data_IF_672528010540
#
_entry.id   IF_672528010540
#
_cell.length_a   1.000
_cell.length_b   1.000
_cell.length_c   1.000
_cell.angle_alpha   90.00
_cell.angle_beta   90.00
_cell.angle_gamma   90.00
#
_symmetry.space_group_name_H-M   'P 1'
#
loop_
_entity.id
_entity.type
_entity.pdbx_description
1 polymer ?
#
# COMPACT_ATOMS: atom_id res chain seq x y z
N UNK A 1 -33.55 56.37 15.00
CA UNK A 1 -33.14 57.76 14.64
C UNK A 1 -33.36 57.05 12.75
N UNK A 2 -34.44 57.43 12.38
CA UNK A 2 -34.69 57.14 11.08
C UNK A 2 -34.41 57.72 9.43
N UNK A 3 -33.76 56.68 8.93
CA UNK A 3 -33.84 57.31 7.08
C UNK A 3 -34.11 56.22 6.77
N UNK A 4 -34.74 55.81 5.75
CA UNK A 4 -35.12 55.19 4.47
C UNK A 4 -35.23 55.51 3.79
N UNK A 5 -35.11 55.58 2.22
CA UNK A 5 -35.73 55.54 1.00
C UNK A 5 -34.65 55.09 -0.21
N UNK A 6 -34.97 54.14 -0.50
CA UNK A 6 -36.64 53.36 -1.51
C UNK A 6 -36.06 53.73 -2.58
N UNK A 7 -36.28 52.96 -3.99
CA UNK A 7 -36.55 52.24 -4.83
C UNK A 7 -35.81 52.94 -6.32
N UNK A 8 -35.82 52.19 -7.59
CA UNK A 8 -36.02 52.60 -8.85
C UNK A 8 -35.60 51.33 -9.64
N UNK A 9 -35.94 50.06 -10.05
CA UNK A 9 -36.22 49.32 -11.09
C UNK A 9 -36.99 49.25 -12.11
N UNK A 10 -36.66 49.22 -13.41
CA UNK A 10 -37.30 48.70 -14.23
C UNK A 10 -36.31 48.05 -15.43
N UNK A 11 -37.15 47.02 -16.38
CA UNK A 11 -35.92 46.19 -17.03
C UNK A 11 -36.07 45.98 -18.62
N UNK A 12 -34.98 45.79 -19.23
CA UNK A 12 -35.34 45.65 -20.37
C UNK A 12 -33.69 46.00 -21.73
N UNK A 13 -32.55 45.16 -21.69
CA UNK A 13 -31.90 45.34 -22.92
C UNK A 13 -31.06 44.48 -23.06
N UNK A 14 -30.61 43.97 -23.82
CA UNK A 14 -29.94 42.70 -24.19
C UNK A 14 -28.43 43.21 -24.34
N UNK A 15 -26.96 42.16 -23.99
CA UNK A 15 -26.06 42.57 -23.84
C UNK A 15 -25.89 42.74 -25.79
N UNK A 16 -24.68 43.47 -25.92
CA UNK A 16 -24.39 43.97 -27.50
C UNK A 16 -23.13 42.38 -27.41
N UNK A 17 -23.19 41.76 -28.00
CA UNK A 17 -22.26 40.98 -29.08
C UNK A 17 -20.79 41.69 -29.27
N UNK A 18 -20.19 41.60 -28.69
CA UNK A 18 -18.71 42.74 -29.17
C UNK A 18 -17.72 41.16 -29.67
N UNK A 19 -17.49 41.22 -30.97
CA UNK A 19 -16.93 40.43 -32.37
C UNK A 19 -14.73 40.79 -31.71
N UNK A 20 -14.52 39.67 -31.15
CA UNK A 20 -12.97 39.90 -31.60
C UNK A 20 -12.68 39.08 -32.72
N UNK A 21 -12.11 39.71 -33.66
CA UNK A 21 -11.40 39.31 -34.96
C UNK A 21 -10.16 38.75 -34.16
N UNK A 22 -9.35 37.66 -34.63
CA UNK A 22 -7.84 37.44 -34.77
C UNK A 22 -8.31 36.51 -36.16
N UNK A 23 -7.63 37.27 -36.92
CA UNK A 23 -7.12 36.37 -39.00
C UNK A 23 -6.04 35.36 -38.53
N UNK A 24 -5.75 34.60 -38.63
CA UNK A 24 -4.87 33.82 -39.10
C UNK A 24 -4.81 32.44 -40.49
N UNK A 25 -5.10 33.06 -41.70
CA UNK A 25 -5.07 32.41 -42.99
C UNK A 25 -4.22 30.97 -43.07
N UNK A 26 -4.88 30.09 -42.75
CA UNK A 26 -4.20 28.87 -43.22
C UNK A 26 -5.54 28.18 -44.38
N UNK A 27 -5.58 28.31 -45.55
CA UNK A 27 -6.68 27.64 -46.95
C UNK A 27 -6.05 26.15 -47.04
N UNK A 28 -6.75 25.02 -46.68
CA UNK A 28 -6.15 23.54 -46.79
C UNK A 28 -7.40 23.14 -47.05
N UNK A 29 -7.63 23.06 -48.55
CA UNK A 29 -9.11 22.37 -48.96
C UNK A 29 -9.30 20.67 -48.84
N UNK A 30 -10.29 20.69 -47.97
CA UNK A 30 -10.81 19.23 -47.48
C UNK A 30 -11.25 18.45 -49.48
N UNK A 31 -11.01 17.48 -49.10
CA UNK A 31 -11.24 16.61 -50.40
C UNK A 31 -13.06 15.92 -50.21
N UNK A 32 -14.26 15.93 -51.01
CA UNK A 32 -15.23 15.70 -51.22
C UNK A 32 -15.50 14.05 -51.33
N UNK A 33 -15.22 13.48 -49.94
CA UNK A 33 -16.18 11.91 -50.33
C UNK A 33 -17.24 12.00 -50.93
N UNK A 34 -17.38 11.21 -51.60
CA UNK A 34 -18.53 10.93 -53.03
C UNK A 34 -19.54 9.61 -51.94
N UNK A 35 -20.49 9.80 -52.20
CA UNK A 35 -21.71 8.64 -51.91
C UNK A 35 -21.33 7.38 -52.40
N UNK A 36 -21.41 6.17 -51.75
CA UNK A 36 -21.00 5.05 -52.20
C UNK A 36 -22.33 4.28 -51.89
N UNK A 37 -23.25 3.85 -52.79
CA UNK A 37 -23.96 3.12 -52.39
C UNK A 37 -23.87 1.59 -52.76
N UNK A 38 -25.09 1.18 -51.91
CA UNK A 38 -25.23 -0.56 -51.60
C UNK A 38 -25.54 -1.17 -52.69
N UNK A 39 -25.83 -2.31 -53.03
CA UNK A 39 -26.57 -3.48 -53.21
C UNK A 39 -26.09 -4.39 -53.06
N UNK A 40 -27.18 -5.10 -51.66
CA UNK A 40 -27.73 -6.35 -51.49
C UNK A 40 -28.09 -7.72 -52.63
N UNK A 41 -27.50 -8.94 -52.44
CA UNK A 41 -27.83 -10.05 -53.27
C UNK A 41 -27.92 -11.13 -52.71
N UNK A 42 -28.91 -11.61 -52.51
CA UNK A 42 -29.67 -12.73 -51.66
C UNK A 42 -30.07 -13.87 -52.45
N UNK A 43 -29.55 -15.22 -52.12
CA UNK A 43 -30.51 -16.70 -52.67
C UNK A 43 -30.13 -17.35 -53.07
N UNK A 44 -29.79 -19.32 -52.54
CA UNK A 44 -30.91 -19.95 -52.31
C UNK A 44 -30.01 -20.77 -53.69
N UNK A 45 -30.30 -22.52 -53.83
CA UNK A 45 -30.97 -23.52 -52.94
C UNK A 45 -29.76 -24.53 -53.41
N UNK A 46 -29.01 -25.66 -52.40
CA UNK A 46 -30.44 -26.79 -51.68
C UNK A 46 -29.29 -28.47 -52.16
N UNK A 47 -29.06 -29.33 -50.95
CA UNK A 47 -29.08 -30.67 -50.83
C UNK A 47 -28.06 -31.67 -51.74
N UNK A 48 -27.27 -32.21 -51.36
CA UNK A 48 -27.20 -33.95 -51.26
C UNK A 48 -26.19 -34.26 -49.68
N UNK A 49 -27.32 -35.18 -49.20
CA UNK A 49 -27.44 -35.84 -48.09
C UNK A 49 -25.98 -37.21 -48.38
N UNK A 50 -24.88 -37.14 -48.24
CA UNK A 50 -24.41 -38.92 -48.60
C UNK A 50 -23.91 -38.68 -46.64
N UNK A 51 -24.14 -39.67 -45.76
CA UNK A 51 -23.41 -40.33 -44.77
C UNK A 51 -22.20 -41.04 -45.12
N UNK A 52 -21.39 -40.69 -45.10
CA UNK A 52 -20.01 -41.75 -44.66
C UNK A 52 -19.22 -41.72 -42.98
N UNK A 53 -18.89 -42.48 -42.54
CA UNK A 53 -18.74 -42.77 -40.70
C UNK A 53 -17.08 -42.39 -41.44
N UNK A 54 -16.74 -41.58 -40.24
CA UNK A 54 -15.05 -41.42 -39.38
C UNK A 54 -14.13 -40.81 -40.38
N UNK A 55 -14.42 -39.41 -39.53
CA UNK A 55 -12.38 -39.05 -39.35
C UNK A 55 -12.85 -37.66 -38.63
N UNK A 56 -13.15 -37.65 -37.34
CA UNK A 56 -13.01 -36.33 -36.28
C UNK A 56 -11.92 -35.18 -36.93
N UNK A 57 -12.82 -34.10 -37.41
CA UNK A 57 -11.67 -33.17 -37.71
C UNK A 57 -11.95 -31.94 -36.48
N UNK A 58 -10.83 -32.05 -35.90
CA UNK A 58 -10.91 -31.03 -34.80
C UNK A 58 -11.52 -30.15 -35.08
N UNK A 59 -12.89 -29.67 -34.61
CA UNK A 59 -13.15 -28.08 -34.54
C UNK A 59 -12.01 -27.08 -33.82
N UNK A 60 -10.84 -26.43 -34.29
CA UNK A 60 -10.34 -25.43 -33.42
C UNK A 60 -11.59 -24.44 -33.15
N UNK A 61 -11.73 -24.80 -31.87
CA UNK A 61 -12.26 -23.76 -30.85
C UNK A 61 -11.33 -22.29 -30.70
N UNK A 62 -11.98 -21.28 -30.97
CA UNK A 62 -12.00 -19.96 -30.19
C UNK A 62 -11.12 -20.33 -28.94
N UNK A 63 -10.62 -19.80 -28.25
CA UNK A 63 -10.39 -19.60 -27.17
C UNK A 63 -10.24 -18.18 -27.09
N UNK A 64 -11.21 -17.85 -26.57
CA UNK A 64 -11.29 -16.56 -25.58
C UNK A 64 -11.04 -16.90 -24.15
N UNK A 65 -9.92 -16.92 -24.06
CA UNK A 65 -9.19 -16.68 -22.97
C UNK A 65 -9.20 -15.31 -21.83
N UNK A 66 -11.44 -15.56 -21.73
CA UNK A 66 -11.51 -14.59 -20.70
C UNK A 66 -11.97 -15.69 -19.49
N UNK A 67 -10.67 -15.94 -18.34
CA UNK A 67 -10.78 -16.92 -17.38
C UNK A 67 -11.77 -16.26 -16.64
N UNK A 68 -12.65 -16.38 -16.38
CA UNK A 68 -13.58 -15.98 -15.11
C UNK A 68 -12.76 -16.27 -13.79
N UNK A 69 -12.16 -15.82 -13.08
CA UNK A 69 -11.72 -16.13 -12.20
C UNK A 69 -12.35 -17.45 -11.24
N UNK A 70 -12.21 -18.82 -11.37
CA UNK A 70 -12.72 -19.41 -10.60
C UNK A 70 -12.51 -19.38 -8.68
N UNK A 71 -13.45 -19.00 -7.92
CA UNK A 71 -12.76 -18.77 -6.30
C UNK A 71 -12.42 -20.55 -6.02
N UNK A 72 -12.66 -21.04 -6.51
CA UNK A 72 -12.46 -22.27 -5.89
C UNK A 72 -11.10 -22.96 -6.35
N UNK A 73 -10.40 -22.46 -7.04
CA UNK A 73 -9.11 -22.91 -7.87
C UNK A 73 -7.64 -22.35 -6.93
N UNK A 74 -6.63 -23.51 -6.77
CA UNK A 74 -5.80 -23.08 -5.97
C UNK A 74 -5.10 -21.82 -6.75
N UNK A 75 -4.45 -20.62 -5.50
CA UNK A 75 -3.98 -19.56 -6.13
C UNK A 75 -2.54 -19.26 -5.33
N UNK A 76 -1.25 -19.39 -5.72
CA UNK A 76 0.32 -18.95 -5.30
C UNK A 76 0.09 -17.64 -5.34
N UNK A 77 0.03 -17.03 -3.97
CA UNK A 77 0.65 -15.33 -3.73
C UNK A 77 1.85 -15.47 -3.43
N UNK A 78 2.78 -14.25 -3.40
CA UNK A 78 2.12 -12.93 -3.48
C UNK A 78 1.45 -12.67 -4.95
N UNK A 79 0.36 -11.72 -4.55
CA UNK A 79 -0.27 -11.35 -5.96
C UNK A 79 -0.54 -10.14 -5.67
N UNK A 80 -0.21 -9.55 -7.06
CA UNK A 80 -0.10 -8.43 -7.07
C UNK A 80 -1.26 -8.07 -8.53
N UNK A 81 -1.31 -6.79 -8.79
CA UNK A 81 -2.52 -6.11 -10.07
C UNK A 81 -1.54 -6.24 -11.45
N UNK A 82 -0.16 -5.89 -11.50
CA UNK A 82 0.28 -5.92 -12.49
C UNK A 82 1.51 -7.00 -12.07
N UNK A 83 2.18 -7.25 -13.94
CA UNK A 83 3.51 -8.20 -13.37
C UNK A 83 4.28 -7.62 -13.09
N UNK A 84 5.68 -7.76 -12.39
CA UNK A 84 6.94 -7.09 -12.25
C UNK A 84 7.54 -6.73 -13.42
N UNK A 85 7.17 -6.95 -14.61
CA UNK A 85 7.90 -6.56 -15.81
C UNK A 85 7.08 -5.48 -16.51
N UNK A 86 5.58 -4.71 -15.79
CA UNK A 86 5.10 -3.87 -16.12
C UNK A 86 5.61 -2.84 -15.89
N UNK A 87 5.40 -1.19 -16.41
CA UNK A 87 5.66 -0.24 -16.26
C UNK A 87 4.94 1.32 -17.10
N UNK A 88 5.23 2.34 -16.69
CA UNK A 88 4.24 3.45 -17.32
C UNK A 88 4.60 3.28 -19.03
N UNK A 89 4.00 3.42 -19.50
CA UNK A 89 4.00 3.84 -20.98
C UNK A 89 4.58 5.79 -21.36
N UNK A 90 4.65 6.32 -20.20
CA UNK A 90 5.10 7.40 -20.36
C UNK A 90 6.20 7.82 -19.08
N UNK A 91 6.94 9.00 -19.19
CA UNK A 91 7.32 9.16 -18.18
C UNK A 91 6.55 9.88 -17.26
N UNK A 92 7.22 10.41 -15.90
CA UNK A 92 6.61 10.68 -14.30
C UNK A 92 5.70 12.04 -15.50
N UNK A 93 4.69 12.38 -14.40
CA UNK A 93 3.83 13.84 -14.75
C UNK A 93 4.95 15.03 -14.11
N UNK A 94 4.81 16.45 -15.06
CA UNK A 94 5.83 17.08 -14.55
C UNK A 94 5.32 17.65 -13.59
N UNK A 95 3.78 17.43 -12.69
CA UNK A 95 3.73 17.96 -11.47
C UNK A 95 4.46 18.01 -10.24
N UNK A 96 4.42 19.02 -9.46
CA UNK A 96 5.79 19.07 -8.57
C UNK A 96 5.00 18.88 -6.81
N UNK A 97 3.50 19.12 -6.74
CA UNK A 97 3.02 19.29 -5.74
C UNK A 97 2.90 17.76 -5.33
N UNK A 98 2.54 17.81 -3.90
CA UNK A 98 2.86 16.40 -2.91
C UNK A 98 1.76 16.01 -3.35
N UNK A 99 1.45 14.73 -3.81
CA UNK A 99 0.27 14.46 -3.84
C UNK A 99 0.22 12.62 -3.43
N UNK A 100 -1.29 12.35 -3.15
CA UNK A 100 -1.05 11.00 -2.31
C UNK A 100 -2.01 10.27 -3.90
N UNK A 101 -1.64 9.61 -4.24
CA UNK A 101 -1.79 8.00 -5.77
C UNK A 101 -2.34 7.05 -5.08
N UNK A 102 -3.52 6.38 -6.10
CA UNK A 102 -3.91 4.98 -5.69
C UNK A 102 -5.15 4.45 -6.91
N UNK A 103 -5.68 3.22 -6.39
CA UNK A 103 -6.22 2.42 -7.25
C UNK A 103 -7.32 2.19 -6.26
N UNK A 104 -8.59 2.16 -6.68
CA UNK A 104 -9.54 0.91 -6.45
C UNK A 104 -9.20 -0.37 -6.73
N UNK A 105 -9.56 -1.64 -6.00
CA UNK A 105 -9.03 -2.53 -6.14
C UNK A 105 -10.08 -3.58 -5.16
N UNK A 106 -10.20 -4.44 -5.81
CA UNK A 106 -11.06 -5.60 -4.93
C UNK A 106 -10.45 -7.19 -5.39
N UNK A 107 -10.49 -8.30 -4.45
CA UNK A 107 -9.76 -9.49 -4.50
C UNK A 107 -11.73 -10.64 -4.97
N UNK A 108 -11.13 -11.18 -5.64
CA UNK A 108 -12.07 -12.78 -6.02
C UNK A 108 -12.39 -13.96 -4.53
N UNK A 109 -11.93 -13.48 -3.30
CA UNK A 109 -11.75 -14.70 -2.22
C UNK A 109 -10.99 -13.57 -0.96
N UNK A 110 -11.55 -14.19 -0.08
CA UNK A 110 -11.38 -13.17 1.27
C UNK A 110 -9.45 -13.72 1.09
N UNK A 111 -8.31 -13.06 2.06
CA UNK A 111 -7.15 -13.05 2.12
C UNK A 111 -6.64 -11.91 2.48
N UNK A 112 -4.75 -11.34 2.85
CA UNK A 112 -4.85 -10.66 3.39
C UNK A 112 -3.96 -9.54 2.11
N UNK A 113 -4.16 -7.99 2.47
CA UNK A 113 -3.00 -7.25 1.95
C UNK A 113 -2.30 -7.02 2.93
N UNK A 114 -0.99 -7.41 2.42
CA UNK A 114 0.62 -7.43 3.13
C UNK A 114 1.56 -6.27 3.38
N UNK A 115 1.19 -5.55 1.99
CA UNK A 115 1.96 -4.13 1.26
C UNK A 115 1.59 -3.34 0.37
N UNK A 116 2.16 -2.47 -0.09
CA UNK A 116 1.54 -1.52 -1.35
C UNK A 116 3.25 -1.65 -2.45
N UNK A 117 2.94 -1.52 -3.38
CA UNK A 117 4.26 -1.13 -4.55
C UNK A 117 3.48 -0.08 -4.82
N UNK A 118 4.56 0.84 -5.39
CA UNK A 118 4.13 1.80 -6.50
C UNK A 118 5.46 1.87 -7.64
N UNK A 119 5.26 2.03 -8.77
CA UNK A 119 6.49 2.34 -10.20
C UNK A 119 6.94 3.68 -9.99
N UNK A 120 8.09 3.40 -9.05
CA UNK A 120 9.06 4.86 -9.17
C UNK A 120 9.95 5.25 -10.47
N UNK A 121 9.79 6.84 -11.00
CA UNK A 121 10.68 7.39 -11.52
C UNK A 121 11.89 7.96 -10.73
N UNK A 122 12.87 8.29 -11.50
CA UNK A 122 13.92 8.81 -10.84
C UNK A 122 14.24 9.88 -10.69
N UNK A 123 13.15 10.61 -11.14
CA UNK A 123 12.15 12.47 -10.47
C UNK A 123 11.24 12.39 -9.11
N UNK A 124 10.65 11.00 -8.80
CA UNK A 124 9.64 10.64 -8.30
C UNK A 124 10.61 10.80 -6.52
N UNK A 125 10.80 12.18 -6.28
CA UNK A 125 12.08 12.06 -5.23
C UNK A 125 11.17 12.54 -3.95
N UNK A 126 12.19 12.07 -2.33
CA UNK A 126 11.34 12.19 -1.30
C UNK A 126 10.99 10.82 -0.38
N UNK A 127 10.42 11.17 0.98
CA UNK A 127 10.11 9.87 1.80
C UNK A 127 8.41 9.41 1.35
N UNK A 128 8.22 8.31 0.66
CA UNK A 128 7.06 7.90 0.15
C UNK A 128 6.46 7.15 1.28
N UNK A 129 5.42 6.92 1.66
CA UNK A 129 4.63 6.73 2.45
C UNK A 129 3.40 5.43 1.78
N UNK A 130 3.37 4.05 1.81
CA UNK A 130 2.29 3.58 1.10
C UNK A 130 1.20 3.18 2.40
N UNK A 131 -0.25 3.31 1.68
CA UNK A 131 -1.32 3.29 2.74
C UNK A 131 -2.49 1.96 2.10
N UNK A 132 -3.32 1.64 3.07
CA UNK A 132 -4.66 0.88 2.27
C UNK A 132 -5.75 1.64 3.18
N UNK A 133 -6.43 1.50 2.61
CA UNK A 133 -7.94 2.34 2.95
C UNK A 133 -9.04 1.31 2.63
N UNK A 134 -10.08 1.72 3.58
CA UNK A 134 -11.56 1.15 3.27
C UNK A 134 -12.17 2.36 2.15
N UNK A 135 -13.01 1.71 1.35
CA UNK A 135 -14.12 2.79 0.42
C UNK A 135 -14.74 3.79 1.39
N UNK A 136 -14.83 3.52 2.16
CA UNK A 136 -15.10 4.28 3.26
C UNK A 136 -14.36 6.27 3.74
N UNK A 137 -12.83 5.91 3.56
CA UNK A 137 -11.77 6.71 3.73
C UNK A 137 -11.09 5.71 5.04
N UNK A 138 -11.33 5.02 6.06
CA UNK A 138 -10.69 4.94 7.62
C UNK A 138 -9.25 4.19 6.84
N UNK A 139 -7.97 4.49 7.26
CA UNK A 139 -6.68 4.07 7.09
C UNK A 139 -6.83 2.40 7.63
N UNK A 140 -6.69 1.21 7.22
CA UNK A 140 -6.29 0.22 7.72
C UNK A 140 -5.47 0.04 7.88
N UNK A 141 -4.18 0.37 7.24
CA UNK A 141 -2.41 0.08 7.81
C UNK A 141 -1.76 1.39 6.61
N UNK A 142 -0.64 1.58 6.83
CA UNK A 142 0.43 2.30 6.50
C UNK A 142 1.64 2.04 6.94
N UNK A 143 2.78 2.04 5.89
CA UNK A 143 4.53 2.04 6.08
C UNK A 143 4.87 3.09 5.13
N UNK A 144 6.23 3.15 6.07
CA UNK A 144 6.71 3.89 4.99
C UNK A 144 8.26 3.20 4.52
N UNK A 145 8.39 3.89 2.80
CA UNK A 145 8.88 3.27 2.23
C UNK A 145 10.59 3.33 2.74
N UNK A 146 11.11 2.63 2.40
CA UNK A 146 12.57 2.46 2.96
C UNK A 146 13.58 1.88 2.26
N UNK A 147 14.70 2.37 1.79
CA UNK A 147 15.83 1.24 0.85
C UNK A 147 15.32 1.24 -0.66
N UNK A 148 14.64 2.24 -1.16
CA UNK A 148 14.15 2.38 -2.45
C UNK A 148 15.35 2.51 -3.50
N UNK A 149 14.88 1.74 -4.48
CA UNK A 149 15.96 1.90 -6.12
C UNK A 149 15.72 3.48 -6.32
N UNK A 150 16.08 3.78 -7.36
CA UNK A 150 16.43 5.24 -8.50
C UNK A 150 15.23 5.20 -9.40
N UNK A 151 14.74 3.74 -9.64
CA UNK A 151 13.59 3.72 -10.76
C UNK A 151 13.32 2.53 -10.36
N UNK A 152 12.07 1.85 -11.09
CA UNK A 152 11.27 0.62 -10.72
C UNK A 152 9.94 0.71 -9.51
N UNK A 153 9.56 -0.95 -9.75
CA UNK A 153 8.75 -1.15 -8.89
C UNK A 153 9.44 -1.11 -7.34
N UNK A 154 9.14 0.04 -6.10
CA UNK A 154 8.81 -0.20 -4.92
C UNK A 154 8.03 -0.85 -3.97
N UNK A 155 8.42 -1.77 -3.16
CA UNK A 155 8.05 -2.68 -1.94
C UNK A 155 7.88 -2.28 -1.20
N UNK A 156 6.74 -1.94 -0.02
CA UNK A 156 6.96 -1.91 1.48
C UNK A 156 5.86 -2.67 2.25
N UNK A 157 5.99 -3.34 2.91
CA UNK A 157 5.47 -4.31 3.84
C UNK A 157 4.71 -3.47 4.85
N UNK A 158 3.77 -3.99 5.32
CA UNK A 158 2.92 -3.15 6.07
C UNK A 158 3.40 -4.25 7.27
N UNK A 159 3.10 -3.77 8.95
CA UNK A 159 3.96 -4.06 9.90
C UNK A 159 2.63 -5.57 10.44
N UNK A 160 1.19 -5.61 10.02
CA UNK A 160 0.39 -6.56 9.98
C UNK A 160 -0.44 -6.92 8.51
N UNK A 161 -0.37 -8.14 8.27
CA UNK A 161 -1.46 -8.09 6.91
C UNK A 161 -2.88 -7.52 7.56
N UNK A 162 -3.57 -6.96 6.69
CA UNK A 162 -4.79 -6.63 6.61
C UNK A 162 -6.13 -7.86 6.11
N UNK A 163 -6.63 -8.18 6.97
CA UNK A 163 -7.62 -9.13 6.41
C UNK A 163 -8.79 -8.16 5.09
N UNK A 164 -8.90 -8.58 4.05
CA UNK A 164 -9.88 -8.50 3.25
C UNK A 164 -10.53 -9.61 2.80
N UNK A 165 -11.91 -8.78 2.28
CA UNK A 165 -13.68 -9.41 2.20
C UNK A 165 -13.31 -9.84 0.57
N UNK A 166 -13.61 -10.63 0.24
CA UNK A 166 -14.09 -11.10 -1.32
C UNK A 166 -15.18 -9.69 -1.86
N UNK A 167 -14.90 -9.42 -2.95
CA UNK A 167 -16.09 -8.46 -3.74
C UNK A 167 -15.66 -7.22 -3.29
N UNK A 168 -15.14 -7.14 -1.88
CA UNK A 168 -15.17 -5.27 -1.45
C UNK A 168 -13.98 -4.68 -1.73
N UNK A 169 -14.71 -3.70 -1.98
CA UNK A 169 -13.54 -2.25 -2.58
C UNK A 169 -12.28 -1.72 -1.68
N UNK A 170 -11.68 -1.83 -1.91
CA UNK A 170 -10.24 -1.24 -1.17
C UNK A 170 -9.76 -0.33 -1.73
N UNK A 171 -9.43 1.11 -1.20
CA UNK A 171 -7.62 1.49 -1.64
C UNK A 171 -6.63 1.23 -1.51
N UNK A 172 -5.98 1.12 -2.60
CA UNK A 172 -4.05 0.88 -2.19
C UNK A 172 -4.25 2.72 -2.92
N UNK A 173 -2.63 3.05 -2.01
CA UNK A 173 -1.99 4.45 -2.23
C UNK A 173 -0.43 4.54 -2.12
N UNK A 174 0.05 5.40 -2.41
CA UNK A 174 1.12 6.13 -1.90
C UNK A 174 1.27 7.53 -2.02
N UNK A 175 1.88 8.18 -0.80
CA UNK A 175 2.14 9.29 -0.80
C UNK A 175 3.87 9.81 -1.89
N UNK A 176 3.44 10.71 -2.96
CA UNK A 176 4.57 11.03 -3.81
C UNK A 176 4.72 12.64 -3.31
N UNK A 177 5.59 12.90 -2.29
CA UNK A 177 5.88 14.05 -1.25
C UNK A 177 6.30 15.63 -2.42
N UNK A 178 6.76 15.48 -3.15
CA UNK A 178 7.36 16.17 -4.30
C UNK A 178 6.62 15.72 -5.54
N UNK A 179 5.86 15.49 -5.71
CA UNK A 179 5.12 15.11 -7.26
C UNK A 179 6.17 14.02 -7.72
N UNK A 180 5.83 14.40 -9.05
CA UNK A 180 6.63 13.28 -10.22
C UNK A 180 6.26 12.38 -10.32
N UNK A 181 4.94 12.10 -10.17
CA UNK A 181 4.25 10.48 -10.18
C UNK A 181 3.90 9.74 -11.32
N UNK A 182 3.90 9.14 -11.75
CA UNK A 182 3.44 8.35 -12.99
C UNK A 182 1.86 8.08 -13.09
N UNK A 183 1.36 8.48 -14.68
CA UNK A 183 0.30 8.74 -14.68
C UNK A 183 -0.06 8.17 -16.61
N UNK A 184 -0.56 6.69 -16.06
CA UNK A 184 -1.16 6.64 -17.79
C UNK A 184 -2.14 6.66 -17.86
N UNK A 185 -3.02 8.24 -18.69
CA UNK A 185 -4.18 8.57 -19.31
C UNK A 185 -5.06 7.45 -19.29
N UNK A 186 -6.05 7.49 -19.26
CA UNK A 186 -7.31 6.17 -19.78
C UNK A 186 -6.48 4.68 -19.48
N UNK A 187 -5.88 4.71 -18.32
CA UNK A 187 -5.32 3.06 -18.61
C UNK A 187 -6.40 2.11 -17.69
N UNK A 188 -7.24 2.98 -16.62
CA UNK A 188 -8.55 2.15 -16.11
C UNK A 188 -9.58 2.35 -16.57
N UNK A 189 -9.95 2.68 -17.93
CA UNK A 189 -11.16 2.77 -18.74
C UNK A 189 -11.63 1.52 -18.64
N UNK A 190 -10.88 0.12 -18.96
CA UNK A 190 -11.35 -1.21 -18.28
C UNK A 190 -10.76 -1.53 -17.10
N UNK A 191 -11.77 -2.18 -16.64
CA UNK A 191 -11.08 -3.50 -16.04
C UNK A 191 -9.86 -4.13 -15.98
N UNK A 192 -9.15 -4.18 -14.83
CA UNK A 192 -7.93 -5.22 -15.15
C UNK A 192 -7.85 -6.30 -14.10
N UNK A 193 -7.49 -7.31 -14.55
CA UNK A 193 -7.70 -8.32 -14.13
C UNK A 193 -6.87 -9.46 -13.96
N UNK A 194 -6.05 -10.03 -12.60
CA UNK A 194 -4.63 -10.41 -12.66
C UNK A 194 -4.76 -11.33 -11.40
N UNK A 195 -5.21 -13.00 -11.45
CA UNK A 195 -5.27 -13.91 -10.94
C UNK A 195 -6.54 -13.06 -9.49
N UNK A 196 -6.48 -13.36 -8.48
CA UNK A 196 -7.12 -12.85 -7.48
C UNK A 196 -7.31 -11.50 -7.49
N UNK A 197 -6.81 -10.78 -7.77
CA UNK A 197 -7.23 -9.00 -7.72
C UNK A 197 -7.97 -8.85 -9.16
N UNK A 198 -8.70 -7.83 -8.98
CA UNK A 198 -9.39 -6.81 -9.60
C UNK A 198 -9.16 -5.00 -9.66
N UNK A 199 -8.84 -4.28 -10.30
CA UNK A 199 -9.02 -3.11 -10.28
C UNK A 199 -10.25 -2.71 -11.40
N UNK A 200 -11.23 -2.38 -11.11
CA UNK A 200 -12.61 -2.24 -11.39
C UNK A 200 -11.99 -1.00 -12.87
N UNK A 201 -12.66 -1.23 -13.53
CA UNK A 201 -13.21 0.08 -14.81
C UNK A 201 -13.69 1.40 -13.68
N UNK A 202 -13.08 2.50 -14.07
CA UNK A 202 -13.50 3.25 -13.34
C UNK A 202 -15.37 3.82 -13.78
N UNK A 203 -15.54 3.61 -14.87
CA UNK A 203 -17.21 3.54 -14.73
C UNK A 203 -18.30 3.12 -13.40
N UNK A 204 -17.54 1.99 -13.38
CA UNK A 204 -18.05 0.72 -12.42
C UNK A 204 -17.32 0.81 -11.25
N UNK A 205 -16.44 1.32 -11.01
CA UNK A 205 -15.82 1.95 -9.76
C UNK A 205 -16.63 3.31 -9.15
N UNK A 206 -17.25 4.19 -9.82
CA UNK A 206 -17.58 5.48 -9.07
C UNK A 206 -16.10 5.91 -8.98
N UNK A 207 -15.63 6.16 -10.47
CA UNK A 207 -13.80 6.48 -10.17
C UNK A 207 -13.04 5.60 -9.72
N UNK A 208 -11.99 5.37 -10.94
CA UNK A 208 -10.83 4.59 -10.59
C UNK A 208 -9.56 5.64 -11.08
N UNK A 209 -8.25 5.16 -10.65
CA UNK A 209 -7.33 6.19 -10.56
C UNK A 209 -7.54 7.22 -9.86
N UNK A 210 -7.16 7.17 -8.28
CA UNK A 210 -7.33 8.16 -7.59
C UNK A 210 -6.77 8.95 -6.93
N UNK A 211 -6.96 10.16 -6.39
CA UNK A 211 -5.62 11.15 -5.82
C UNK A 211 -6.33 12.31 -4.96
N UNK A 212 -5.08 12.88 -4.61
CA UNK A 212 -5.49 13.89 -3.71
C UNK A 212 -4.57 14.44 -3.55
N UNK A 213 -4.49 16.20 -3.74
CA UNK A 213 -3.16 16.88 -3.66
C UNK A 213 -3.35 17.34 -1.54
N UNK A 214 -1.74 16.93 -1.49
CA UNK A 214 -1.61 16.78 -0.44
C UNK A 214 -1.21 15.75 0.30
N UNK A 215 -1.96 15.31 1.62
CA UNK A 215 -1.32 13.29 2.05
C UNK A 215 -3.08 13.54 2.66
N UNK A 216 -3.51 12.39 2.62
CA UNK A 216 -4.95 11.86 3.16
C UNK A 216 -5.51 10.65 2.23
N UNK A 217 -6.79 10.51 2.56
CA UNK A 217 -7.91 9.77 1.51
C UNK A 217 -7.73 10.32 0.06
N UNK A 218 -7.47 9.06 -0.55
CA UNK A 218 -7.54 9.53 -2.07
C UNK A 218 -9.03 9.36 -2.99
N UNK A 219 -9.95 10.52 -2.68
CA UNK A 219 -11.29 10.55 -3.47
C UNK A 219 -11.49 11.29 -4.59
N UNK A 220 -10.67 11.73 -4.94
CA UNK A 220 -10.47 12.86 -6.36
C UNK A 220 -10.17 11.70 -8.03
N UNK A 221 -10.84 11.83 -8.98
CA UNK A 221 -10.13 11.16 -10.08
C UNK A 221 -10.18 12.25 -11.35
N UNK A 222 -9.38 11.44 -12.44
CA UNK A 222 -8.97 12.33 -13.70
C UNK A 222 -8.76 11.23 -14.52
N UNK A 223 -9.15 11.35 -16.03
CA UNK A 223 -9.36 10.56 -17.39
C UNK A 223 -9.33 9.01 -16.75
N UNK A 224 -9.59 8.62 -15.85
CA UNK A 224 -9.57 6.95 -15.53
C UNK A 224 -7.72 6.73 -15.69
N UNK A 225 -7.20 7.10 -14.44
CA UNK A 225 -5.68 7.31 -14.86
C UNK A 225 -5.25 6.29 -13.83
N UNK A 226 -4.35 5.18 -14.54
CA UNK A 226 -3.30 4.40 -14.06
C UNK A 226 -1.90 5.01 -13.36
N UNK A 227 -2.50 5.49 -12.30
CA UNK A 227 -1.13 5.50 -11.40
C UNK A 227 -0.39 4.65 -10.72
N UNK A 228 -0.16 3.80 -11.17
CA UNK A 228 0.65 2.33 -11.12
C UNK A 228 1.12 2.56 -9.43
N UNK A 229 -0.25 1.92 -8.97
CA UNK A 229 -0.25 1.78 -7.25
C UNK A 229 -0.69 0.46 -6.79
N UNK A 230 0.06 -0.49 -6.48
CA UNK A 230 -0.38 -2.12 -6.49
C UNK A 230 -0.70 -2.78 -4.64
N UNK A 231 -1.25 -3.13 -4.65
CA UNK A 231 -1.58 -4.09 -3.57
C UNK A 231 -0.90 -5.22 -3.75
N UNK A 232 -0.04 -5.20 -2.68
CA UNK A 232 0.65 -6.82 -2.57
C UNK A 232 -0.76 -7.65 -1.63
N UNK A 233 -1.03 -8.79 -1.92
CA UNK A 233 -2.33 -9.75 -1.80
C UNK A 233 -1.75 -11.08 -1.64
N UNK A 234 -1.81 -11.54 -0.19
CA UNK A 234 -2.13 -13.36 0.02
C UNK A 234 -2.80 -13.64 0.52
N UNK A 235 -3.19 -15.21 0.23
CA UNK A 235 -4.35 -16.04 0.70
C UNK A 235 -4.32 -16.42 2.46
N UNK A 236 -3.01 -16.05 2.34
CA UNK A 236 -2.30 -16.30 4.01
C UNK A 236 -1.88 -15.42 4.36
N UNK A 237 -1.99 -14.74 5.92
CA UNK A 237 -0.89 -14.25 6.24
C UNK A 237 -0.11 -15.06 6.87
N UNK A 238 1.53 -15.21 6.63
CA UNK A 238 2.16 -16.29 7.01
C UNK A 238 3.13 -15.25 7.93
N UNK A 239 3.00 -13.58 7.91
CA UNK A 239 3.58 -12.82 8.77
C UNK A 239 2.18 -13.09 10.22
N UNK A 240 3.04 -13.69 11.41
CA UNK A 240 2.01 -14.48 12.41
C UNK A 240 2.04 -12.54 13.33
N UNK A 241 1.34 -11.80 14.40
CA UNK A 241 1.17 -11.09 15.08
C UNK A 241 3.01 -10.54 15.55
N UNK A 242 2.88 -9.37 16.02
CA UNK A 242 3.85 -8.84 16.15
C UNK A 242 4.51 -9.59 17.62
N UNK A 243 5.51 -9.90 17.29
CA UNK A 243 5.99 -10.65 19.27
C UNK A 243 5.34 -9.89 20.22
N UNK A 244 6.01 -10.58 21.25
CA UNK A 244 5.34 -9.89 22.36
C UNK A 244 6.22 -10.39 23.64
N UNK A 245 6.24 -9.77 24.72
CA UNK A 245 7.13 -9.74 25.55
C UNK A 245 6.05 -10.90 26.98
N UNK A 246 6.46 -11.97 27.28
CA UNK A 246 5.31 -12.45 28.37
C UNK A 246 6.32 -12.62 29.49
N UNK A 247 7.43 -12.60 29.78
CA UNK A 247 8.16 -12.78 31.06
C UNK A 247 9.28 -11.57 31.23
N UNK A 248 9.37 -10.60 32.10
CA UNK A 248 10.63 -9.66 32.25
C UNK A 248 11.18 -9.86 33.62
N UNK A 249 12.54 -9.75 33.56
CA UNK A 249 13.26 -9.94 35.10
C UNK A 249 14.51 -8.55 34.39
N UNK A 250 14.57 -7.94 35.72
CA UNK A 250 14.19 -7.45 36.74
C UNK A 250 12.38 -7.23 37.01
N UNK A 251 11.11 -7.64 37.48
CA UNK A 251 9.86 -6.81 37.28
C UNK A 251 9.80 -5.38 37.29
N UNK A 252 8.85 -4.80 36.48
CA UNK A 252 8.57 -3.93 36.39
C UNK A 252 7.86 -3.47 37.35
N UNK A 253 9.29 -2.18 38.40
CA UNK A 253 9.46 -1.39 39.76
C UNK A 253 9.63 -2.55 40.72
N UNK A 254 10.64 -3.37 40.24
CA UNK A 254 11.01 -4.36 41.32
C UNK A 254 12.32 -3.42 42.31
N UNK A 255 12.55 -3.57 43.43
CA UNK A 255 13.05 -2.80 43.90
C UNK A 255 14.02 -3.49 44.84
N UNK A 256 15.62 -2.83 45.08
CA UNK A 256 16.53 -4.12 45.83
C UNK A 256 17.06 -5.45 45.17
N UNK A 257 17.35 -4.79 43.54
CA UNK A 257 17.41 -6.00 42.79
C UNK A 257 19.65 -5.92 43.15
N UNK A 258 19.74 -7.47 43.12
CA UNK A 258 21.39 -7.55 42.54
C UNK A 258 21.82 -6.75 42.03
N UNK A 259 23.23 -6.00 42.06
CA UNK A 259 23.94 -5.27 41.12
C UNK A 259 24.46 -6.34 40.16
N UNK A 260 24.87 -7.15 40.05
CA UNK A 260 25.67 -8.10 39.26
C UNK A 260 24.11 -8.73 38.51
N UNK A 261 22.81 -8.62 38.30
CA UNK A 261 21.82 -9.63 38.09
C UNK A 261 21.89 -9.18 36.23
N UNK A 262 21.48 -10.25 36.16
CA UNK A 262 21.02 -10.32 34.18
C UNK A 262 19.80 -10.15 34.15
N UNK A 263 19.32 -8.50 32.66
CA UNK A 263 18.06 -8.66 32.83
C UNK A 263 17.47 -9.51 31.27
N UNK A 264 16.44 -9.86 31.61
CA UNK A 264 15.82 -11.31 30.70
C UNK A 264 14.73 -10.28 30.12
N UNK A 265 14.22 -10.71 29.12
CA UNK A 265 13.07 -10.93 28.42
C UNK A 265 12.47 -11.92 27.90
N UNK A 266 11.49 -12.77 27.89
CA UNK A 266 10.99 -14.31 27.56
C UNK A 266 9.70 -13.50 26.07
N UNK A 267 9.78 -13.75 25.27
CA UNK A 267 9.06 -13.57 23.92
C UNK A 267 7.75 -14.52 23.69
N UNK A 268 6.60 -14.49 23.16
CA UNK A 268 5.79 -15.25 23.38
C UNK A 268 6.28 -16.23 21.88
N UNK A 269 6.68 -15.95 20.71
CA UNK A 269 7.54 -16.28 19.63
C UNK A 269 9.16 -16.50 19.41
N UNK A 270 9.55 -16.78 18.38
CA UNK A 270 11.22 -16.47 18.36
C UNK A 270 11.18 -15.79 17.51
N UNK A 271 12.49 -14.77 17.93
CA UNK A 271 12.73 -13.43 17.29
C UNK A 271 14.20 -13.60 16.62
N UNK A 272 14.36 -12.65 15.83
CA UNK A 272 15.76 -12.42 14.89
C UNK A 272 17.10 -11.91 16.19
N UNK A 273 17.65 -12.52 16.45
CA UNK A 273 18.54 -12.43 17.54
C UNK A 273 19.40 -10.94 17.01
N UNK A 274 19.70 -10.70 15.88
CA UNK A 274 20.43 -10.04 15.60
C UNK A 274 19.53 -8.48 15.50
N UNK A 275 18.32 -8.24 16.08
CA UNK A 275 17.38 -7.30 15.70
C UNK A 275 17.36 -6.99 17.51
N UNK A 276 17.62 -7.56 18.35
CA UNK A 276 17.12 -7.41 20.01
C UNK A 276 18.40 -6.36 20.43
N UNK A 277 18.21 -5.36 20.70
CA UNK A 277 18.53 -3.85 21.18
C UNK A 277 17.95 -3.80 22.67
N UNK A 278 19.14 -3.68 23.31
CA UNK A 278 18.75 -3.21 24.92
C UNK A 278 19.57 -1.74 24.89
N UNK A 279 18.11 -0.54 25.51
CA UNK A 279 18.51 0.81 25.98
C UNK A 279 18.58 0.50 27.56
N UNK A 280 19.51 0.60 28.19
CA UNK A 280 19.63 1.06 29.33
C UNK A 280 20.53 2.48 30.21
N UNK A 281 19.50 3.13 31.11
CA UNK A 281 19.55 5.02 30.91
C UNK A 281 20.00 4.31 32.60
N UNK A 282 20.22 5.43 33.35
CA UNK A 282 20.41 6.08 34.95
C UNK A 282 20.53 7.61 34.58
N UNK A 283 19.33 8.03 35.60
CA UNK A 283 19.34 9.99 35.68
C UNK A 283 19.36 9.76 33.63
N UNK A 284 20.12 11.00 32.85
CA UNK A 284 20.22 11.60 31.87
C UNK A 284 21.61 10.96 31.24
N UNK A 285 21.99 9.60 31.59
CA UNK A 285 23.03 8.95 31.19
C UNK A 285 22.60 7.56 31.16
N UNK A 286 23.68 7.32 29.65
CA UNK A 286 23.50 5.86 29.42
C UNK A 286 24.49 4.89 30.32
N UNK A 287 24.26 3.37 30.53
CA UNK A 287 24.96 2.94 31.30
C UNK A 287 25.09 0.92 31.07
N UNK A 288 26.02 0.76 31.03
CA UNK A 288 27.30 0.38 30.36
C UNK A 288 26.88 -0.67 29.31
N UNK A 289 27.94 -0.75 28.36
CA UNK A 289 28.16 -2.02 27.70
C UNK A 289 28.08 -3.00 27.72
N UNK A 290 26.95 -3.95 27.61
CA UNK A 290 26.65 -5.71 28.33
C UNK A 290 27.02 -6.40 26.60
N UNK A 291 26.98 -8.02 27.15
CA UNK A 291 26.53 -8.91 26.43
C UNK A 291 24.89 -9.40 26.33
N UNK A 292 24.42 -9.11 24.75
CA UNK A 292 23.17 -9.36 24.24
C UNK A 292 23.43 -11.19 23.97
N UNK A 293 22.36 -12.00 24.96
CA UNK A 293 22.26 -13.52 24.08
C UNK A 293 20.98 -13.76 23.88
N UNK A 294 20.38 -14.92 22.92
CA UNK A 294 19.43 -14.84 23.06
C UNK A 294 19.32 -16.75 22.97
N UNK A 295 18.49 -17.25 23.44
CA UNK A 295 18.07 -18.86 23.24
C UNK A 295 16.75 -19.31 22.87
N UNK A 296 17.08 -19.74 21.26
CA UNK A 296 15.37 -19.66 20.53
C UNK A 296 14.63 -21.14 21.58
N UNK A 297 15.10 -21.78 21.99
CA UNK A 297 14.12 -22.69 22.58
C UNK A 297 13.62 -22.09 23.75
N UNK A 298 13.98 -20.91 24.51
CA UNK A 298 13.07 -20.58 26.00
C UNK A 298 12.69 -19.49 25.08
N UNK A 299 13.26 -18.74 24.20
CA UNK A 299 12.69 -17.33 23.62
C UNK A 299 13.06 -16.40 24.51
N UNK A 300 14.31 -16.63 25.20
CA UNK A 300 14.59 -15.49 26.25
C UNK A 300 15.73 -15.22 25.65
N UNK A 301 15.67 -13.34 25.64
CA UNK A 301 16.79 -12.67 25.92
C UNK A 301 17.28 -12.70 27.08
N UNK A 302 18.92 -12.42 26.74
CA UNK A 302 19.50 -12.01 28.33
C UNK A 302 20.74 -10.88 27.96
N UNK A 303 20.27 -9.75 28.79
CA UNK A 303 21.68 -9.13 28.80
C UNK A 303 22.24 -9.07 29.93
N UNK A 304 23.74 -9.22 30.09
CA UNK A 304 24.43 -9.46 30.91
C UNK A 304 25.70 -8.12 30.49
N UNK A 305 25.08 -6.82 31.89
CA UNK A 305 26.03 -5.86 31.81
C UNK A 305 27.49 -6.19 32.20
N UNK A 306 28.85 -5.37 31.33
CA UNK A 306 29.88 -5.76 31.49
C UNK A 306 30.76 -5.90 33.48
N UNK A 307 30.25 -4.61 33.63
CA UNK A 307 30.68 -4.13 35.00
C UNK A 307 28.78 -4.06 35.74
N UNK A 308 29.14 -5.16 36.84
CA UNK A 308 27.99 -4.56 37.91
C UNK A 308 27.18 -3.21 38.49
N UNK A 309 26.23 -3.48 38.23
CA UNK A 309 25.07 -2.12 38.17
C UNK A 309 25.86 -1.40 39.43
N UNK A 310 25.85 0.02 39.83
CA UNK A 310 26.11 0.12 41.37
C UNK A 310 25.10 0.05 42.15
N UNK A 311 25.65 -0.02 43.58
CA UNK A 311 24.81 -0.11 44.55
C UNK A 311 24.39 1.25 44.74
N UNK A 312 23.25 1.49 45.24
CA UNK A 312 22.81 3.41 45.65
C UNK A 312 20.89 3.69 45.62
N UNK A 313 20.22 2.02 45.69
CA UNK A 313 18.89 2.41 45.26
C UNK A 313 18.82 2.88 43.95
N UNK A 314 19.40 2.77 42.88
CA UNK A 314 18.93 3.65 42.06
C UNK A 314 18.23 2.88 41.25
N UNK A 315 17.25 4.49 40.57
CA UNK A 315 16.29 3.65 39.20
C UNK A 315 16.49 3.59 37.79
N UNK A 316 16.85 2.07 37.22
CA UNK A 316 17.18 2.07 36.17
C UNK A 316 15.26 2.26 34.79
N UNK A 317 16.12 2.91 34.11
CA UNK A 317 15.10 2.98 32.77
C UNK A 317 15.62 1.84 31.98
N UNK A 318 14.86 0.59 31.27
CA UNK A 318 15.00 -0.15 30.31
C UNK A 318 14.04 -0.29 29.18
N UNK A 319 14.95 -0.15 27.75
CA UNK A 319 13.66 -0.48 26.61
C UNK A 319 14.82 -1.68 25.62
N UNK A 320 13.59 -2.09 25.79
CA UNK A 320 14.11 -2.88 24.36
C UNK A 320 13.50 -2.59 22.95
N UNK A 321 13.92 -2.53 22.04
CA UNK A 321 13.57 -1.80 21.02
C UNK A 321 14.31 -3.14 19.38
N UNK A 322 13.82 -2.47 18.33
CA UNK A 322 13.74 -3.34 17.28
C UNK A 322 13.66 -4.70 16.95
N UNK A 323 13.26 -5.37 18.10
CA UNK A 323 13.02 -6.73 18.27
C UNK A 323 11.57 -7.22 17.01
N UNK A 324 12.36 -8.29 15.89
CA UNK A 324 11.18 -8.34 14.74
C UNK A 324 11.54 -9.88 15.48
N UNK A 325 10.35 -10.86 14.84
CA UNK A 325 9.69 -11.76 14.68
C UNK A 325 10.79 -12.40 13.36
N UNK A 326 10.61 -13.81 13.07
CA UNK A 326 11.58 -14.88 12.48
C UNK A 326 10.89 -14.11 10.98
N UNK A 327 9.64 -13.45 10.80
CA UNK A 327 8.84 -13.18 8.81
C UNK A 327 9.18 -11.24 9.30
N UNK A 328 9.86 -10.85 10.16
CA UNK A 328 10.21 -9.59 9.59
C UNK A 328 9.30 -8.67 11.00
N UNK A 329 7.83 -9.06 11.26
CA UNK A 329 7.52 -8.40 11.84
C UNK A 329 8.19 -7.57 13.12
N UNK A 330 8.31 -6.25 13.38
CA UNK A 330 8.48 -5.61 14.37
C UNK A 330 7.54 -5.71 15.66
N UNK A 331 8.34 -5.92 16.60
CA UNK A 331 7.76 -5.50 18.09
C UNK A 331 7.32 -3.92 18.63
N UNK A 332 6.37 -3.80 19.04
CA UNK A 332 6.71 -2.43 19.98
C UNK A 332 7.83 -2.67 20.69
N UNK A 333 7.97 -0.88 20.47
CA UNK A 333 8.76 -0.89 22.10
C UNK A 333 8.84 -1.40 23.29
N UNK A 334 9.32 -2.09 23.98
CA UNK A 334 8.78 -1.96 25.51
C UNK A 334 9.53 -1.89 26.51
N UNK A 335 9.26 -0.66 27.41
CA UNK A 335 9.58 0.07 28.50
C UNK A 335 9.64 -0.78 29.45
N UNK A 336 10.50 -0.44 30.61
CA UNK A 336 10.31 -0.85 32.13
C UNK A 336 11.28 0.19 33.25
N UNK A 337 10.61 -0.15 34.58
CA UNK A 337 11.96 0.41 35.37
C UNK A 337 12.00 -0.29 36.24
N UNK A 338 13.24 -0.27 37.66
CA UNK A 338 13.32 -1.17 38.35
C UNK A 338 14.64 -0.30 39.29
N UNK A 339 14.89 -1.19 40.38
CA UNK A 339 15.84 -0.37 41.49
C UNK A 339 16.75 -1.26 41.59
N UNK A 340 18.05 -0.67 42.08
CA UNK A 340 19.03 -1.65 42.70
C UNK A 340 19.19 -1.83 44.09
N UNK A 341 19.80 -2.29 44.60
CA UNK A 341 19.71 -2.26 45.78
C UNK A 341 20.84 -1.29 46.65
N UNK A 342 20.59 -0.84 48.13
CA UNK A 342 21.22 0.32 48.19
C UNK A 342 22.32 0.12 48.98
N UNK A 343 22.63 -1.16 49.45
CA UNK A 343 23.97 -1.66 49.38
C UNK A 343 24.42 -3.16 49.67
N UNK A 344 25.54 -3.85 49.86
CA UNK A 344 25.67 -5.26 50.02
C UNK A 344 25.02 -5.56 50.80
N UNK A 345 24.65 -6.95 50.86
CA UNK A 345 24.21 -7.85 52.25
C UNK A 345 24.55 -7.49 53.58
N UNK A 346 24.63 -7.30 54.82
CA UNK A 346 24.70 -7.32 55.66
C UNK A 346 24.66 -9.43 56.74
N UNK A 347 26.23 -9.44 56.57
CA UNK A 347 26.43 -10.75 56.69
C UNK A 347 26.35 -10.49 58.42
#
# INVERSE_FOLDING_TARGET
MYARISHGSTPGQPPREVMFEWGILMNIPWPRLRKATVPTILAVLLALIVAAPGTSRAAAGSTKSGVDADPSQPVTCPCTLWAPTDQPSSGPDPDEVATELGVKFQADRDGYITGVRFWKDAANTGTHTGTLWSAAGARLATATFTGESESGWQQVNFAQGVAITAGTTYVASYQAPNGRYNADQGGLTTAHVRGPLTAPASETAGGNGVYLYGAGFPDSTWNDTNYWVDPVFNTTDTRGPAPAVIEISPRPGETSVPVGTNLTATFDREVQPSTIHWVIMYGEGSYPPGTTTYNAATRTTTFDPTDNLPFGGYSYSVELIGVKSLDGTVMPTVSWQFTTAAGPPIT
#
